data_IF_522662546357
#
_entry.id   IF_522662546357
#
_cell.length_a   1.000
_cell.length_b   1.000
_cell.length_c   1.000
_cell.angle_alpha   90.00
_cell.angle_beta   90.00
_cell.angle_gamma   90.00
#
_symmetry.space_group_name_H-M   'P 1'
#
loop_
_entity.id
_entity.type
_entity.pdbx_description
1 polymer ?
#
# COMPACT_ATOMS: atom_id res chain seq x y z
N UNK A 1 -7.82 -18.20 -12.14
CA UNK A 1 -8.55 -17.19 -11.83
C UNK A 1 -7.16 -16.06 -11.71
N UNK A 2 -6.06 -15.96 -12.25
CA UNK A 2 -5.05 -15.00 -12.35
C UNK A 2 -5.75 -13.70 -13.05
N UNK A 3 -6.30 -13.94 -13.84
CA UNK A 3 -7.26 -12.95 -14.40
C UNK A 3 -8.42 -12.76 -14.32
N UNK A 4 -9.07 -13.17 -13.12
CA UNK A 4 -9.87 -12.43 -12.38
C UNK A 4 -10.01 -11.24 -11.49
N UNK A 5 -11.00 -10.48 -11.68
CA UNK A 5 -11.00 -9.11 -10.85
C UNK A 5 -11.53 -9.24 -10.02
N UNK A 6 -10.66 -8.15 -8.68
CA UNK A 6 -11.31 -8.47 -7.59
C UNK A 6 -10.84 -6.75 -7.18
N UNK A 7 -11.30 -5.97 -5.98
CA UNK A 7 -10.74 -5.13 -5.56
C UNK A 7 -9.52 -5.10 -4.17
N UNK A 8 -8.75 -4.57 -5.25
CA UNK A 8 -7.30 -4.24 -3.98
C UNK A 8 -7.16 -4.21 -2.93
N UNK A 9 -8.18 -3.37 -2.43
CA UNK A 9 -8.48 -3.37 -1.09
C UNK A 9 -7.11 -2.35 -0.45
N UNK A 10 -6.80 -2.82 0.80
CA UNK A 10 -5.68 -2.18 1.69
C UNK A 10 -3.95 -2.28 0.55
N UNK A 11 -4.14 -2.87 -0.28
CA UNK A 11 -3.05 -2.85 -1.23
C UNK A 11 -2.71 -1.40 -2.20
N UNK A 12 -4.16 -0.89 -2.30
CA UNK A 12 -4.01 0.64 -2.76
C UNK A 12 -3.33 1.44 -2.42
N UNK A 13 -2.82 1.77 -0.78
CA UNK A 13 -1.99 2.39 -0.16
C UNK A 13 -1.37 2.31 -0.26
N UNK A 14 -0.16 1.35 -0.94
CA UNK A 14 0.93 1.40 -1.87
C UNK A 14 1.16 2.53 -3.01
N UNK A 15 0.31 2.20 -3.66
CA UNK A 15 0.10 3.29 -4.70
C UNK A 15 -0.24 4.76 -4.47
N UNK A 16 -1.03 5.16 -3.84
CA UNK A 16 -1.09 6.29 -3.27
C UNK A 16 0.03 7.05 -2.17
N UNK A 17 0.73 6.19 -1.70
CA UNK A 17 2.01 6.67 -1.01
C UNK A 17 3.07 7.01 -2.35
N UNK A 18 2.94 6.05 -3.71
CA UNK A 18 4.08 6.47 -4.35
C UNK A 18 3.30 7.34 -4.91
N UNK A 19 1.78 8.04 -4.97
CA UNK A 19 1.83 9.60 -5.84
C UNK A 19 1.49 10.25 -4.97
N UNK A 20 1.65 10.26 -3.80
CA UNK A 20 2.44 11.47 -2.54
C UNK A 20 3.69 11.55 -2.72
N UNK A 21 4.34 10.60 -2.83
CA UNK A 21 6.37 10.09 -3.06
C UNK A 21 6.82 11.23 -4.33
N UNK A 22 5.76 10.96 -5.29
CA UNK A 22 6.22 11.73 -6.60
C UNK A 22 6.24 13.39 -6.39
N UNK A 23 5.04 13.39 -5.90
CA UNK A 23 4.34 14.99 -4.86
C UNK A 23 5.66 15.67 -4.62
N UNK A 24 6.00 14.78 -3.19
CA UNK A 24 7.33 14.87 -1.94
C UNK A 24 8.41 15.17 -3.16
N UNK A 25 8.80 14.45 -4.08
CA UNK A 25 9.91 14.35 -4.56
C UNK A 25 9.88 15.98 -5.46
N UNK A 26 9.16 16.30 -5.97
CA UNK A 26 8.77 17.63 -6.88
C UNK A 26 9.03 18.84 -5.93
N UNK A 27 8.30 18.54 -4.60
CA UNK A 27 8.39 19.91 -3.95
C UNK A 27 8.91 19.35 -2.00
N UNK A 28 10.17 20.33 -1.91
CA UNK A 28 10.24 19.82 -0.35
C UNK A 28 9.70 20.08 0.77
N UNK A 29 8.82 20.91 0.60
CA UNK A 29 7.58 21.30 1.22
C UNK A 29 6.51 20.30 1.66
N UNK A 30 6.25 19.57 0.62
CA UNK A 30 5.17 18.41 0.60
C UNK A 30 5.93 17.62 1.49
N UNK A 31 7.36 17.51 1.21
CA UNK A 31 7.92 16.33 1.78
C UNK A 31 7.63 16.45 3.08
N UNK A 32 7.94 17.32 3.71
CA UNK A 32 8.02 18.23 5.35
C UNK A 32 6.85 17.43 5.84
N UNK A 33 5.68 17.92 4.81
CA UNK A 33 4.34 17.72 5.47
C UNK A 33 4.02 16.53 5.44
N UNK A 34 4.22 15.53 4.47
CA UNK A 34 3.77 14.72 4.37
C UNK A 34 4.64 13.74 5.96
N UNK A 35 5.78 14.05 6.37
CA UNK A 35 6.49 13.13 7.05
C UNK A 35 6.36 13.76 8.35
N UNK A 36 5.68 14.44 8.46
CA UNK A 36 5.47 15.62 9.91
C UNK A 36 4.16 14.97 10.45
N UNK A 37 3.60 14.69 9.51
CA UNK A 37 1.74 13.94 9.47
C UNK A 37 1.61 12.25 9.81
N UNK A 38 2.78 11.63 9.27
CA UNK A 38 3.01 10.23 9.23
C UNK A 38 3.86 9.26 9.17
N UNK A 39 3.95 8.55 10.41
CA UNK A 39 5.42 8.05 10.71
C UNK A 39 5.72 7.00 9.79
N UNK A 40 6.65 5.83 9.98
CA UNK A 40 7.63 4.87 9.46
C UNK A 40 7.65 3.60 9.71
N UNK A 41 7.25 3.43 11.25
CA UNK A 41 7.58 2.65 12.39
C UNK A 41 6.30 1.53 12.28
N UNK A 42 6.67 0.66 12.18
CA UNK A 42 5.52 -0.79 12.78
C UNK A 42 4.70 -0.07 13.79
N UNK A 43 3.46 -0.70 14.00
CA UNK A 43 2.17 -0.64 15.09
C UNK A 43 2.69 -2.23 15.61
N UNK A 44 2.70 -1.85 16.93
CA UNK A 44 2.39 -3.19 17.71
C UNK A 44 1.45 -3.73 18.25
N UNK A 45 -0.08 -2.78 18.07
CA UNK A 45 -1.11 -2.95 17.99
C UNK A 45 -2.04 -2.86 16.37
N UNK A 46 -2.98 -3.48 16.73
CA UNK A 46 -4.22 -4.08 15.24
C UNK A 46 -4.05 -2.77 14.63
N UNK A 47 -4.34 -2.37 13.63
CA UNK A 47 -3.62 -1.45 12.37
C UNK A 47 -5.10 -0.71 12.20
N UNK A 48 -6.18 -0.87 13.14
CA UNK A 48 -7.14 0.29 13.38
C UNK A 48 -7.18 0.65 14.99
N UNK A 49 -6.33 0.17 15.05
CA UNK A 49 -6.12 1.05 17.06
C UNK A 49 -6.48 2.26 17.30
N UNK A 50 -7.66 2.65 17.85
CA UNK A 50 -7.33 4.20 18.43
C UNK A 50 -6.54 4.72 19.17
N UNK A 51 -6.23 3.55 20.42
CA UNK A 51 -5.52 3.53 21.54
C UNK A 51 -3.78 4.36 21.16
N UNK A 52 -3.33 3.57 20.29
CA UNK A 52 -2.28 4.01 19.89
C UNK A 52 -2.07 5.30 19.39
N UNK A 53 -3.16 5.70 18.93
CA UNK A 53 -3.36 6.69 17.83
C UNK A 53 -3.67 7.78 18.74
N UNK A 54 -4.33 8.19 19.92
CA UNK A 54 -4.91 9.54 20.54
C UNK A 54 -3.25 8.99 21.81
N UNK A 55 -2.54 8.37 22.08
CA UNK A 55 -1.09 8.58 22.93
C UNK A 55 -0.23 9.76 21.90
N UNK A 56 -0.43 9.23 20.44
CA UNK A 56 0.39 9.86 19.37
C UNK A 56 -0.27 11.70 18.91
N UNK A 57 -0.96 11.13 19.80
CA UNK A 57 -1.69 12.80 19.14
C UNK A 57 -2.52 12.77 17.87
N UNK A 58 -3.06 12.10 17.17
CA UNK A 58 -3.04 11.72 15.93
C UNK A 58 -2.20 11.59 15.21
N UNK A 59 -0.93 11.22 15.15
CA UNK A 59 0.06 11.04 14.54
C UNK A 59 0.44 9.96 13.71
N UNK A 60 -0.21 8.90 12.66
CA UNK A 60 -0.26 7.65 12.79
C UNK A 60 0.99 6.75 12.65
N UNK A 61 1.56 5.99 12.73
CA UNK A 61 2.93 5.15 12.82
C UNK A 61 3.48 4.94 11.37
N UNK A 62 2.80 4.71 10.59
CA UNK A 62 2.97 4.50 9.25
C UNK A 62 1.76 4.61 8.26
N UNK A 63 2.51 5.13 6.73
CA UNK A 63 1.30 5.06 5.88
C UNK A 63 0.22 3.81 5.34
N UNK A 64 0.58 2.85 5.56
CA UNK A 64 0.18 1.55 5.49
C UNK A 64 -1.22 0.60 6.28
N UNK A 65 -1.04 1.26 7.47
CA UNK A 65 -2.32 1.35 8.38
C UNK A 65 -3.10 2.31 8.03
N UNK A 66 -4.79 2.13 8.54
CA UNK A 66 -5.62 3.29 7.99
C UNK A 66 -5.86 4.09 8.18
N UNK A 67 -5.12 4.65 9.46
CA UNK A 67 -4.80 6.18 9.91
C UNK A 67 -4.17 6.77 9.15
N UNK A 68 -2.58 5.96 8.95
CA UNK A 68 -1.53 6.40 7.72
C UNK A 68 -1.91 6.92 6.24
N UNK A 69 -2.32 6.31 5.92
CA UNK A 69 -3.39 5.99 4.66
C UNK A 69 -4.35 7.12 4.63
N UNK A 70 -5.53 7.60 5.32
CA UNK A 70 -5.99 8.95 5.41
C UNK A 70 -5.28 10.26 5.34
N UNK A 71 -4.19 9.66 5.91
CA UNK A 71 -3.01 10.82 6.02
C UNK A 71 -2.75 11.38 4.63
N UNK A 72 -2.19 10.62 4.11
CA UNK A 72 -1.42 9.92 2.77
C UNK A 72 -2.70 10.73 1.44
N UNK A 73 -4.05 10.12 1.75
CA UNK A 73 -4.95 10.38 0.83
C UNK A 73 -5.50 12.16 1.01
N UNK A 74 -5.36 12.52 2.81
CA UNK A 74 -5.75 14.38 2.83
C UNK A 74 -4.48 15.31 2.00
N UNK A 75 -2.93 14.41 2.18
CA UNK A 75 -2.00 15.28 1.77
C UNK A 75 -2.23 15.29 -0.31
N UNK A 76 -2.31 14.28 -0.35
CA UNK A 76 -3.01 14.22 -1.86
C UNK A 76 -4.18 15.13 -2.45
N UNK A 77 -5.09 15.74 -1.33
CA UNK A 77 -6.11 16.23 -2.07
C UNK A 77 -5.50 17.58 -1.99
N UNK A 78 -4.75 17.90 -1.06
CA UNK A 78 -3.55 19.53 -1.18
C UNK A 78 -3.32 19.61 -2.56
N UNK A 79 -2.68 18.49 -2.85
CA UNK A 79 -1.09 18.09 -4.12
C UNK A 79 -2.01 17.88 -5.20
N UNK A 80 -2.98 17.68 -5.87
CA UNK A 80 -3.49 16.85 -6.76
C UNK A 80 -4.60 17.62 -7.22
N UNK A 81 -4.83 17.84 -8.58
CA UNK A 81 -6.10 18.79 -8.98
C UNK A 81 -7.08 17.81 -9.36
N UNK A 82 -6.90 16.47 -8.82
CA UNK A 82 -7.93 15.50 -9.24
C UNK A 82 -7.26 13.99 -8.88
N UNK A 83 -7.09 14.31 -7.95
CA UNK A 83 -6.52 12.67 -6.78
C UNK A 83 -7.32 11.53 -7.42
N UNK A 84 -8.34 11.20 -7.41
CA UNK A 84 -8.58 10.02 -7.72
C UNK A 84 -8.58 10.07 -9.27
N UNK A 85 -8.63 10.49 -10.28
CA UNK A 85 -7.85 10.29 -11.90
C UNK A 85 -6.77 10.41 -11.97
N UNK A 86 -5.19 11.33 -11.43
CA UNK A 86 -4.20 10.96 -11.09
C UNK A 86 -4.03 9.35 -10.68
N UNK A 87 -4.77 9.03 -9.50
CA UNK A 87 -4.22 7.58 -8.84
C UNK A 87 -4.62 6.97 -10.18
N UNK A 88 -6.08 6.88 -10.32
CA UNK A 88 -6.18 5.77 -11.70
C UNK A 88 -5.49 5.34 -12.85
N UNK A 89 -5.20 6.85 -13.54
CA UNK A 89 -4.11 6.92 -14.53
C UNK A 89 -2.96 6.40 -13.95
N UNK A 90 -1.98 6.49 -12.85
CA UNK A 90 -0.59 5.84 -12.27
C UNK A 90 -0.80 4.57 -12.51
N UNK A 91 -2.21 4.13 -11.82
CA UNK A 91 -1.96 2.48 -11.74
C UNK A 91 -2.65 2.34 -13.02
N UNK A 92 -3.44 2.59 -14.05
CA UNK A 92 -4.01 1.98 -15.25
C UNK A 92 -2.67 1.84 -16.04
N UNK A 93 -1.51 2.88 -16.35
CA UNK A 93 -0.24 2.74 -16.53
C UNK A 93 0.57 1.47 -16.30
N UNK A 94 0.76 1.55 -14.76
CA UNK A 94 1.31 0.38 -14.57
C UNK A 94 0.62 -0.74 -14.76
N UNK A 95 -0.72 -1.00 -14.92
CA UNK A 95 -1.02 -1.98 -14.82
C UNK A 95 -1.09 -2.95 -16.57
N UNK A 96 -1.00 -1.84 -17.63
CA UNK A 96 -0.94 -1.82 -19.18
C UNK A 96 -1.77 -1.44 -19.25
N UNK A 97 -3.14 -1.78 -18.94
CA UNK A 97 -4.43 -1.08 -19.11
C UNK A 97 -5.29 -0.52 -18.29
N UNK A 98 -6.43 0.28 -18.79
CA UNK A 98 -7.41 1.20 -18.85
C UNK A 98 -7.61 0.20 -17.46
N UNK A 99 -8.24 0.75 -15.99
CA UNK A 99 -8.40 0.24 -14.66
C UNK A 99 -9.96 1.15 -14.63
N UNK A 100 -10.48 1.14 -13.30
CA UNK A 100 -11.66 1.66 -13.21
C UNK A 100 -11.82 1.77 -11.57
N UNK A 101 -12.60 2.15 -11.05
CA UNK A 101 -12.89 1.87 -9.25
C UNK A 101 -14.42 1.17 -9.31
N UNK A 102 -14.25 -0.09 -8.91
CA UNK A 102 -15.75 -0.89 -8.37
C UNK A 102 -16.83 0.19 -7.51
N UNK A 103 -17.73 0.88 -8.23
CA UNK A 103 -18.80 1.72 -7.36
C UNK A 103 -19.60 1.00 -6.63
N UNK A 104 -20.39 -0.42 -6.64
CA UNK A 104 -20.42 -1.49 -5.68
C UNK A 104 -19.47 -1.60 -4.42
N UNK A 105 -18.24 -1.41 -4.61
CA UNK A 105 -17.34 -1.78 -3.98
C UNK A 105 -17.33 -0.62 -2.75
N UNK A 106 -17.25 0.91 -3.61
CA UNK A 106 -16.80 1.88 -2.97
C UNK A 106 -18.60 2.39 -2.17
N UNK A 107 -19.19 2.42 -2.74
CA UNK A 107 -20.65 1.95 -1.33
C UNK A 107 -21.00 1.68 -0.74
N UNK A 108 -20.53 0.43 -0.77
CA UNK A 108 -20.13 -0.66 0.47
C UNK A 108 -19.08 -0.13 1.84
N UNK A 109 -17.81 0.25 1.12
CA UNK A 109 -17.21 0.73 1.61
C UNK A 109 -17.40 1.75 2.26
N UNK A 110 -18.39 3.14 2.09
CA UNK A 110 -18.72 4.23 2.62
C UNK A 110 -19.87 3.69 3.50
N UNK A 111 -20.46 2.98 3.43
CA UNK A 111 -21.63 2.38 4.11
C UNK A 111 -21.21 1.81 5.23
N UNK A 112 -19.68 1.16 5.59
CA UNK A 112 -19.30 0.39 6.62
C UNK A 112 -18.07 0.98 7.15
N UNK A 113 -18.04 2.18 6.64
CA UNK A 113 -16.87 3.53 7.65
C UNK A 113 -16.56 3.66 8.67
N UNK A 114 -17.73 2.87 9.36
CA UNK A 114 -17.67 3.92 10.61
C UNK A 114 -16.62 3.92 11.06
N UNK A 115 -15.36 2.91 11.33
CA UNK A 115 -14.16 2.61 11.65
C UNK A 115 -13.37 3.61 11.26
N UNK A 116 -13.16 3.94 9.98
CA UNK A 116 -12.01 4.96 9.24
C UNK A 116 -12.69 6.24 9.68
N UNK A 117 -13.98 6.64 9.59
CA UNK A 117 -14.58 7.86 9.85
C UNK A 117 -14.06 8.02 11.76
N UNK A 118 -14.18 7.34 12.77
CA UNK A 118 -13.91 7.53 14.32
C UNK A 118 -12.24 7.61 14.09
N UNK A 119 -11.52 6.77 13.16
CA UNK A 119 -10.30 7.28 13.10
C UNK A 119 -9.72 8.87 12.81
N UNK A 120 -10.37 9.23 11.69
CA UNK A 120 -10.01 10.50 11.21
C UNK A 120 -10.85 11.59 11.75
N UNK A 121 -11.88 11.86 12.18
CA UNK A 121 -12.56 12.05 13.29
C UNK A 121 -11.24 12.34 14.72
N UNK A 122 -11.11 11.90 15.11
CA UNK A 122 -9.62 11.23 16.48
C UNK A 122 -8.57 12.21 15.43
N UNK A 123 -7.89 12.01 14.53
CA UNK A 123 -6.76 12.98 13.90
C UNK A 123 -7.28 14.10 13.36
N UNK A 124 -8.38 14.43 13.46
CA UNK A 124 -8.68 16.12 12.99
C UNK A 124 -9.00 16.61 14.13
N UNK A 125 -9.48 16.00 15.36
CA UNK A 125 -9.18 16.59 16.82
C UNK A 125 -7.90 17.16 17.33
N UNK A 126 -7.17 16.44 16.22
CA UNK A 126 -5.37 16.67 16.80
C UNK A 126 -5.03 17.92 15.74
N UNK A 127 -5.89 18.46 14.80
CA UNK A 127 -5.26 19.23 14.14
C UNK A 127 -4.44 18.74 12.91
N UNK A 128 -4.33 17.02 12.82
CA UNK A 128 -3.49 16.40 11.86
C UNK A 128 -4.83 15.80 10.26
N UNK A 129 -5.56 16.52 10.33
CA UNK A 129 -6.36 16.56 9.08
C UNK A 129 -6.22 18.32 8.87
N UNK A 130 -6.73 18.55 7.26
CA UNK A 130 -6.53 19.36 6.91
C UNK A 130 -7.92 19.64 6.08
N UNK A 131 -8.53 18.32 5.41
CA UNK A 131 -9.72 18.24 4.66
C UNK A 131 -10.85 17.92 5.26
N UNK A 132 -12.30 17.60 5.26
CA UNK A 132 -13.26 17.49 5.98
C UNK A 132 -13.08 15.71 6.23
N UNK A 133 -13.54 15.13 6.89
CA UNK A 133 -13.72 13.46 7.06
C UNK A 133 -14.54 13.09 5.99
N UNK A 134 -15.33 13.43 5.55
CA UNK A 134 -15.98 13.06 4.26
C UNK A 134 -15.21 12.95 3.01
N UNK A 135 -14.33 13.90 2.51
CA UNK A 135 -13.48 14.47 1.23
C UNK A 135 -12.33 13.11 1.63
N UNK A 136 -11.59 13.36 2.56
CA UNK A 136 -10.88 12.13 2.72
C UNK A 136 -11.37 10.57 2.86
N UNK A 137 -12.39 10.23 3.12
CA UNK A 137 -12.87 8.58 3.34
C UNK A 137 -13.33 8.33 2.13
N UNK A 138 -13.60 9.60 1.01
CA UNK A 138 -14.36 9.34 -0.82
C UNK A 138 -13.25 9.09 -1.54
N UNK A 139 -11.29 9.31 -1.07
CA UNK A 139 -10.33 9.19 -1.79
C UNK A 139 -9.81 7.83 -1.16
N UNK A 140 -10.13 7.46 0.12
CA UNK A 140 -9.76 6.33 0.69
C UNK A 140 -10.70 4.96 0.05
N UNK A 141 -11.79 5.38 0.09
CA UNK A 141 -12.91 4.37 -0.57
C UNK A 141 -12.96 4.20 -1.68
N UNK A 142 -12.92 4.90 -2.65
CA UNK A 142 -12.56 5.16 -4.24
C UNK A 142 -10.84 4.16 -4.46
N UNK A 143 -9.74 4.56 -3.37
CA UNK A 143 -8.62 3.77 -3.85
C UNK A 143 -9.02 2.24 -3.29
N UNK A 144 -9.47 1.95 -2.22
CA UNK A 144 -9.63 0.38 -2.00
C UNK A 144 -10.76 -0.47 -2.59
N UNK A 145 -11.53 0.40 -3.47
CA UNK A 145 -12.16 -0.27 -4.91
C UNK A 145 -11.63 -0.28 -6.62
N UNK A 146 -10.40 -0.06 -6.24
CA UNK A 146 -9.75 -0.09 -7.66
C UNK A 146 -9.61 -1.75 -8.03
N UNK A 147 -10.06 -1.83 -9.02
CA UNK A 147 -10.51 -3.41 -9.46
C UNK A 147 -9.04 -3.81 -10.87
N UNK A 148 -8.81 -4.75 -10.34
CA UNK A 148 -7.60 -5.57 -11.12
C UNK A 148 -7.25 -6.74 -11.35
N UNK A 149 -6.89 -7.50 -11.84
CA UNK A 149 -6.63 -9.36 -11.70
C UNK A 149 -5.57 -9.01 -11.23
N UNK A 150 -5.04 -10.33 -10.74
CA UNK A 150 -3.91 -10.67 -10.21
C UNK A 150 -2.88 -10.31 -10.88
N UNK A 151 -2.94 -10.84 -12.42
CA UNK A 151 -1.77 -10.34 -13.73
C UNK A 151 -1.49 -8.82 -13.57
N UNK A 152 -2.70 -8.18 -13.54
CA UNK A 152 -2.26 -6.65 -13.35
C UNK A 152 -1.53 -6.15 -11.90
N UNK A 153 -2.14 -6.66 -11.12
CA UNK A 153 -1.31 -6.25 -9.53
C UNK A 153 0.35 -6.86 -9.95
N UNK A 154 0.24 -8.24 -10.20
CA UNK A 154 1.80 -8.23 -10.05
C UNK A 154 2.49 -7.11 -11.16
N UNK A 155 1.95 -6.95 -12.63
CA UNK A 155 2.84 -6.09 -12.96
C UNK A 155 2.51 -4.50 -12.94
N UNK A 156 1.43 -3.85 -12.14
CA UNK A 156 1.60 -3.04 -11.80
C UNK A 156 2.78 -2.42 -10.23
N UNK A 157 2.73 -3.09 -9.68
CA UNK A 157 4.29 -3.15 -8.59
C UNK A 157 5.83 -3.37 -9.26
N UNK A 158 6.11 -3.72 -10.48
CA UNK A 158 7.22 -4.17 -11.09
C UNK A 158 8.32 -3.27 -10.95
N UNK A 159 8.06 -2.02 -11.06
CA UNK A 159 8.61 -0.81 -11.09
C UNK A 159 9.07 -0.48 -9.89
N UNK A 160 8.68 -1.01 -8.17
CA UNK A 160 9.40 -1.40 -6.82
C UNK A 160 10.05 -2.31 -7.41
N UNK A 161 10.60 -3.00 -7.33
CA UNK A 161 11.22 -3.97 -7.43
C UNK A 161 12.22 -3.96 -8.20
N UNK A 162 11.91 -2.78 -9.59
CA UNK A 162 12.94 -2.50 -10.77
C UNK A 162 13.21 -1.41 -10.27
N UNK A 163 13.91 -0.47 -9.03
CA UNK A 163 14.66 0.97 -8.66
C UNK A 163 13.88 2.15 -9.06
N UNK A 164 12.06 1.47 -9.17
CA UNK A 164 11.34 3.06 -9.48
C UNK A 164 11.36 2.90 -11.01
N UNK A 165 11.49 1.94 -11.65
CA UNK A 165 11.26 2.26 -13.07
C UNK A 165 10.19 0.66 -13.80
N UNK A 166 9.50 1.47 -14.40
CA UNK A 166 8.80 0.30 -15.38
C UNK A 166 9.63 -0.26 -16.31
N UNK A 167 9.78 -1.82 -16.03
CA UNK A 167 10.28 -2.40 -17.09
C UNK A 167 9.58 -2.79 -18.21
N UNK A 168 8.27 -2.13 -18.50
CA UNK A 168 7.54 -2.21 -19.28
C UNK A 168 7.85 -0.85 -20.89
N UNK A 169 8.04 0.08 -19.98
CA UNK A 169 7.62 1.27 -20.53
C UNK A 169 9.36 2.36 -20.66
N UNK A 170 10.08 2.13 -19.69
CA UNK A 170 11.65 2.52 -19.49
C UNK A 170 11.23 4.06 -18.51
N UNK A 171 10.00 4.08 -18.31
CA UNK A 171 9.29 5.14 -17.56
C UNK A 171 9.90 5.76 -16.13
N UNK A 172 10.68 5.98 -15.90
CA UNK A 172 11.20 6.79 -14.07
C UNK A 172 10.10 6.99 -12.77
N UNK A 173 9.33 5.76 -12.88
CA UNK A 173 7.94 5.93 -11.99
C UNK A 173 8.19 6.37 -10.49
N UNK A 174 9.19 6.77 -9.87
CA UNK A 174 10.10 7.08 -8.65
C UNK A 174 11.33 7.04 -8.67
N UNK A 175 12.39 7.98 -8.06
CA UNK A 175 13.82 7.88 -7.63
C UNK A 175 13.97 6.24 -6.73
N UNK A 176 15.02 5.95 -7.14
CA UNK A 176 15.01 4.63 -6.57
C UNK A 176 15.44 4.81 -5.14
N UNK A 177 16.18 5.82 -4.62
CA UNK A 177 15.93 6.45 -3.22
C UNK A 177 14.38 6.21 -1.97
N UNK A 178 13.35 6.39 -3.79
CA UNK A 178 12.25 6.86 -2.68
C UNK A 178 11.88 5.82 -2.74
N UNK A 179 11.67 4.24 -4.41
CA UNK A 179 11.15 2.97 -4.46
C UNK A 179 11.90 1.73 -3.45
N UNK A 180 13.36 2.44 -2.93
CA UNK A 180 13.76 1.49 -1.85
C UNK A 180 13.10 1.92 -0.51
N UNK A 181 12.29 2.86 -0.48
CA UNK A 181 11.88 3.55 0.72
C UNK A 181 10.29 2.90 1.33
N UNK A 182 9.89 3.16 0.02
CA UNK A 182 8.70 2.43 -0.44
C UNK A 182 8.53 0.99 0.02
N UNK A 183 9.61 0.05 -0.54
CA UNK A 183 9.93 -1.18 -0.25
C UNK A 183 10.39 -1.54 1.09
N UNK A 184 11.19 -0.59 1.96
CA UNK A 184 11.30 -0.73 3.55
C UNK A 184 10.13 -0.63 4.34
N UNK A 185 9.21 0.50 3.70
CA UNK A 185 7.89 0.58 5.01
C UNK A 185 7.12 -0.52 4.30
N UNK A 186 6.55 -1.09 3.26
CA UNK A 186 5.93 -3.00 2.93
C UNK A 186 6.68 -3.33 3.71
N UNK A 187 7.85 -3.75 3.98
CA UNK A 187 8.99 -4.71 4.91
C UNK A 187 8.37 -4.80 6.07
N UNK A 188 8.47 -3.47 7.09
CA UNK A 188 8.32 -3.53 8.31
C UNK A 188 6.56 -3.33 8.62
N UNK A 189 5.59 -2.89 7.69
CA UNK A 189 4.21 -2.45 7.90
C UNK A 189 3.20 -3.30 7.24
N UNK A 190 3.96 -3.68 6.15
CA UNK A 190 2.55 -3.84 4.61
C UNK A 190 1.70 -4.93 5.03
N UNK A 191 1.78 -5.86 5.85
CA UNK A 191 1.31 -7.03 6.54
C UNK A 191 0.73 -7.28 8.05
N UNK A 192 0.99 -5.83 8.40
CA UNK A 192 0.24 -5.41 9.83
C UNK A 192 1.13 -6.26 10.76
N UNK A 193 0.53 -6.80 12.01
CA UNK A 193 0.60 -7.17 12.69
C UNK A 193 1.31 -9.04 12.30
N UNK A 194 1.63 -9.45 11.41
CA UNK A 194 1.79 -10.54 10.70
C UNK A 194 3.20 -9.97 9.98
N UNK A 195 3.77 -8.55 9.78
CA UNK A 195 4.92 -7.83 9.09
C UNK A 195 6.19 -8.71 9.41
N UNK A 196 6.42 -9.29 10.79
CA UNK A 196 7.51 -10.02 11.14
C UNK A 196 7.51 -11.61 10.77
N UNK A 197 6.36 -12.07 10.83
CA UNK A 197 6.11 -13.32 10.40
C UNK A 197 6.27 -13.40 8.82
N UNK A 198 5.98 -12.49 8.09
CA UNK A 198 6.31 -12.42 6.60
C UNK A 198 7.94 -12.50 6.41
N UNK A 199 7.91 -10.99 7.06
CA UNK A 199 9.87 -11.10 7.07
C UNK A 199 10.58 -12.62 7.36
N UNK A 200 10.38 -13.37 8.25
CA UNK A 200 11.28 -14.36 9.17
C UNK A 200 10.98 -15.93 7.74
N UNK A 201 9.29 -16.04 7.16
CA UNK A 201 8.87 -17.15 6.64
C UNK A 201 9.13 -16.93 5.25
N UNK A 202 8.73 -15.57 4.64
CA UNK A 202 8.76 -15.23 3.12
C UNK A 202 10.22 -14.98 2.80
N UNK A 203 10.91 -13.57 3.74
CA UNK A 203 11.82 -12.52 3.16
C UNK A 203 11.46 -11.74 2.25
N UNK A 204 10.17 -11.15 1.84
CA UNK A 204 10.42 -10.43 0.88
C UNK A 204 9.45 -9.08 1.26
N UNK A 205 9.51 -7.57 0.98
CA UNK A 205 8.57 -6.70 1.20
C UNK A 205 7.31 -7.18 0.56
N UNK A 206 6.48 -7.06 1.44
CA UNK A 206 5.10 -7.49 0.95
C UNK A 206 3.80 -6.19 1.46
N UNK A 207 2.45 -5.54 1.01
CA UNK A 207 1.65 -5.49 1.02
C UNK A 207 -0.13 -6.64 0.87
N UNK A 208 -0.74 -6.89 1.83
CA UNK A 208 -1.71 -7.54 1.87
C UNK A 208 -2.90 -6.59 1.75
N UNK A 209 -4.11 -7.41 1.33
CA UNK A 209 -5.54 -6.71 1.34
C UNK A 209 -6.30 -7.83 1.92
N UNK A 210 -7.54 -7.36 2.50
CA UNK A 210 -8.72 -7.51 3.17
C UNK A 210 -9.56 -8.22 1.71
N UNK A 211 -9.22 -8.69 0.70
CA UNK A 211 -9.97 -9.19 -0.28
C UNK A 211 -9.04 -10.50 -0.76
N UNK A 212 -7.93 -10.63 -0.16
CA UNK A 212 -7.01 -11.99 -0.48
C UNK A 212 -5.95 -12.28 -1.45
N UNK A 213 -5.74 -10.56 -1.52
CA UNK A 213 -4.58 -10.10 -2.21
C UNK A 213 -3.79 -9.80 -1.61
N UNK A 214 -2.20 -10.60 -2.49
CA UNK A 214 -0.88 -10.20 -1.24
C UNK A 214 0.08 -9.88 -2.73
N UNK A 215 0.45 -8.77 -2.64
CA UNK A 215 1.99 -8.81 -3.54
C UNK A 215 3.51 -8.84 -2.42
N UNK A 216 4.17 -9.15 -3.42
CA UNK A 216 5.33 -9.04 -2.72
C UNK A 216 6.53 -8.92 -3.56
N UNK A 217 7.83 -8.03 -3.07
CA UNK A 217 8.44 -7.55 -3.83
C UNK A 217 9.79 -8.10 -4.06
N UNK A 218 10.53 -8.86 -5.12
CA UNK A 218 11.31 -9.37 -4.96
C UNK A 218 12.57 -8.20 -5.68
N UNK A 219 13.47 -7.59 -4.82
CA UNK A 219 14.31 -6.64 -5.56
C UNK A 219 15.24 -7.36 -6.78
N UNK A 220 15.16 -6.28 -7.86
CA UNK A 220 15.92 -6.57 -9.20
C UNK A 220 15.87 -8.01 -9.77
N UNK A 221 14.57 -8.70 -9.25
CA UNK A 221 13.78 -9.74 -9.61
C UNK A 221 12.43 -9.96 -10.39
N UNK A 222 11.72 -9.55 -9.42
CA UNK A 222 9.80 -9.60 -9.39
C UNK A 222 9.08 -8.86 -9.18
N UNK A 223 7.58 -8.87 -9.24
CA UNK A 223 6.73 -8.36 -8.43
C UNK A 223 6.26 -9.68 -8.58
N UNK A 224 5.32 -9.98 -7.26
CA UNK A 224 4.78 -11.25 -7.54
C UNK A 224 3.43 -10.98 -6.99
N UNK A 225 2.32 -11.57 -7.13
CA UNK A 225 1.34 -11.11 -6.32
C UNK A 225 0.04 -12.74 -6.43
N UNK A 226 -0.43 -12.43 -5.23
CA UNK A 226 -1.26 -13.65 -5.10
C UNK A 226 -2.27 -13.52 -4.47
N UNK A 227 -3.95 -14.07 -4.96
CA UNK A 227 -5.19 -13.82 -5.03
C UNK A 227 -5.80 -14.73 -4.06
N UNK A 228 -6.07 -14.95 -3.46
CA UNK A 228 -6.96 -16.03 -2.18
C UNK A 228 -7.70 -15.86 -1.34
N UNK A 229 -9.51 -15.67 -1.13
CA UNK A 229 -10.25 -14.47 -0.33
C UNK A 229 -9.73 -14.94 0.73
N UNK A 230 -9.85 -16.59 1.45
CA UNK A 230 -9.93 -17.07 2.82
C UNK A 230 -8.75 -16.52 3.08
N UNK A 231 -9.14 -16.00 4.38
CA UNK A 231 -8.24 -15.12 5.29
C UNK A 231 -8.00 -15.91 6.56
N UNK A 232 -6.67 -15.67 7.17
CA UNK A 232 -6.53 -15.76 8.58
C UNK A 232 -6.57 -14.92 9.41
N UNK A 233 -6.94 -15.42 10.79
CA UNK A 233 -7.18 -14.24 11.89
C UNK A 233 -6.56 -12.71 12.22
N UNK A 234 -5.34 -12.72 11.38
CA UNK A 234 -4.75 -11.23 11.09
C UNK A 234 -5.14 -10.87 9.70
N UNK A 235 -6.09 -11.37 8.99
CA UNK A 235 -6.77 -10.86 7.68
C UNK A 235 -5.95 -10.95 6.55
N UNK A 236 -5.09 -12.04 6.42
CA UNK A 236 -4.00 -12.07 5.89
C UNK A 236 -4.54 -13.54 4.83
N UNK A 237 -4.76 -13.45 3.17
CA UNK A 237 -4.26 -14.53 2.74
C UNK A 237 -3.95 -15.87 3.16
N UNK A 238 -4.57 -16.83 3.55
CA UNK A 238 -3.98 -18.62 3.97
C UNK A 238 -3.33 -19.02 2.55
N UNK A 239 -4.01 -19.08 1.52
CA UNK A 239 -3.46 -19.78 0.68
C UNK A 239 -2.11 -19.18 -0.21
N UNK A 240 -2.44 -17.56 -0.39
CA UNK A 240 -1.44 -16.56 -0.84
C UNK A 240 -0.46 -16.45 0.28
N UNK A 241 -0.37 -16.60 1.46
CA UNK A 241 0.44 -16.53 2.29
C UNK A 241 1.97 -18.27 2.05
N UNK A 242 1.07 -19.22 1.60
CA UNK A 242 1.95 -19.88 1.82
C UNK A 242 2.35 -20.35 0.56
N UNK A 243 1.57 -19.61 -0.93
CA UNK A 243 2.15 -20.27 -2.01
C UNK A 243 3.54 -18.91 -2.37
N UNK A 244 3.56 -17.87 -1.52
CA UNK A 244 4.60 -17.19 -1.15
C UNK A 244 5.58 -17.66 -0.73
N UNK A 245 5.28 -18.44 0.84
CA UNK A 245 6.23 -19.00 1.14
C UNK A 245 7.40 -19.87 0.29
N UNK A 246 6.15 -20.71 -0.30
CA UNK A 246 6.94 -22.01 -1.51
C UNK A 246 7.47 -21.55 -2.50
N UNK A 247 7.16 -20.06 -3.04
CA UNK A 247 7.70 -19.49 -4.03
C UNK A 247 9.36 -19.17 -3.60
N UNK A 248 9.21 -18.30 -2.68
CA UNK A 248 10.32 -17.65 -2.28
C UNK A 248 11.36 -18.51 -1.92
N UNK A 249 11.09 -19.86 -0.96
CA UNK A 249 12.22 -20.87 -1.19
C UNK A 249 12.52 -21.28 -2.00
N UNK A 250 11.79 -22.07 -3.15
CA UNK A 250 12.26 -22.26 -3.90
C UNK A 250 12.94 -21.42 -4.92
N UNK A 251 12.90 -20.44 -5.39
CA UNK A 251 13.75 -19.47 -6.05
C UNK A 251 14.64 -18.41 -5.49
N UNK A 252 14.85 -18.74 -4.25
CA UNK A 252 16.12 -18.32 -2.97
C UNK A 252 15.55 -16.73 -3.26
N UNK A 253 14.18 -16.39 -2.88
CA UNK A 253 14.02 -14.70 -3.60
C UNK A 253 14.30 -13.77 -2.02
N UNK A 254 14.75 -14.35 -0.86
CA UNK A 254 14.50 -13.44 0.49
C UNK A 254 15.64 -12.57 0.36
N UNK A 255 15.46 -11.49 0.84
CA UNK A 255 16.28 -10.01 1.05
C UNK A 255 17.32 -10.51 1.73
N UNK A 256 17.36 -11.83 2.58
CA UNK A 256 17.73 -11.44 4.08
C UNK A 256 19.13 -13.16 3.97
N UNK A 257 19.20 -13.36 2.38
CA UNK A 257 20.05 -14.13 1.87
C UNK A 257 21.37 -13.70 1.76
N UNK A 258 22.66 -14.16 2.46
CA UNK A 258 24.23 -13.45 2.14
C UNK A 258 24.35 -13.30 0.99
N UNK A 259 25.28 -12.35 0.00
CA UNK A 259 25.76 -12.46 -0.89
C UNK A 259 26.07 -13.79 -1.78
N UNK A 260 25.54 -13.36 -2.84
CA UNK A 260 25.34 -15.24 -3.58
C UNK A 260 27.56 -15.26 -3.60
N UNK A 261 27.75 -16.25 -2.92
CA UNK A 261 29.55 -16.85 -3.32
C UNK A 261 29.62 -16.53 -4.36
N UNK A 262 30.09 -15.62 -5.17
CA UNK A 262 30.85 -15.65 -6.15
C UNK A 262 31.68 -16.58 -6.60
N UNK A 263 31.34 -18.09 -7.35
CA UNK A 263 31.79 -18.61 -7.54
C UNK A 263 32.49 -18.78 -8.84
#
# INVERSE_FOLDING_TARGET
>A
DVDDRFAIQSVAKVFALVLAMQKAHGSKGVKEELWSRVGREPSGDPFNSLVQLEHEKGVPRNPLINAGALIVDDVLLTHCDDPHGELLELVSDLAGAELSFNEEVSALEEDSSGRNRAIANLMLSFDNLDHTVDEVLDLYNHQCALEMSTRQLARSFRFLANDGVDPSTDRQVLHPDLARRVAAVMLTCGTYDAAGEFAYSIGLPCKSGVSGAIVALAPEQAAIAVWSPPLDPKGNSLAGRVALHELSDRLDLSVFKGPESAL
#
